data_IF_380769482205
#
_entry.id   IF_380769482205
#
_cell.length_a   1.000
_cell.length_b   1.000
_cell.length_c   1.000
_cell.angle_alpha   90.00
_cell.angle_beta   90.00
_cell.angle_gamma   90.00
#
_symmetry.space_group_name_H-M   'P 1'
#
loop_
_entity.id
_entity.type
_entity.pdbx_description
1 polymer ?
#
# COMPACT_ATOMS: atom_id res chain seq x y z
N UNK A 1 26.90 4.55 -6.71
CA UNK A 1 25.90 5.15 -6.34
C UNK A 1 24.59 3.94 -6.63
N UNK A 2 23.85 3.73 -5.74
CA UNK A 2 22.73 2.52 -5.55
C UNK A 2 21.73 2.86 -7.05
N UNK A 3 21.73 1.66 -7.53
CA UNK A 3 20.78 1.71 -8.48
C UNK A 3 19.41 1.59 -7.82
N UNK A 4 18.76 2.61 -8.14
CA UNK A 4 17.90 2.90 -7.94
C UNK A 4 16.46 1.85 -8.70
N UNK A 5 16.25 1.02 -8.24
CA UNK A 5 14.97 -0.32 -8.78
C UNK A 5 13.71 0.36 -8.69
N UNK A 6 12.94 0.84 -9.91
CA UNK A 6 11.62 1.41 -10.32
C UNK A 6 10.96 0.15 -9.40
N UNK A 7 10.24 0.94 -8.21
CA UNK A 7 9.03 0.04 -7.35
C UNK A 7 9.48 -0.64 -6.10
N UNK A 8 10.35 -0.31 -5.66
CA UNK A 8 11.22 -0.62 -4.34
C UNK A 8 11.24 0.70 -2.89
N UNK A 9 11.00 1.99 -3.33
CA UNK A 9 10.96 3.39 -2.36
C UNK A 9 9.57 3.81 -2.79
N UNK A 10 8.94 4.34 -1.76
CA UNK A 10 7.82 4.86 -1.56
C UNK A 10 7.83 6.54 -2.05
N UNK A 11 7.25 6.89 -2.93
CA UNK A 11 7.00 8.38 -3.64
C UNK A 11 6.89 9.30 -2.81
N UNK A 12 6.20 9.49 -2.02
CA UNK A 12 5.59 9.83 -1.02
C UNK A 12 6.81 10.20 0.16
N UNK A 13 7.13 9.20 0.26
CA UNK A 13 8.43 9.80 1.92
C UNK A 13 9.60 8.88 1.88
N UNK A 14 10.22 8.55 0.57
CA UNK A 14 11.13 8.12 0.10
C UNK A 14 11.91 6.79 0.80
N UNK A 15 10.80 6.17 1.54
CA UNK A 15 11.11 5.39 2.21
C UNK A 15 11.46 3.76 1.49
N UNK A 16 11.60 2.56 1.97
CA UNK A 16 11.36 1.20 1.41
C UNK A 16 9.93 0.93 1.67
N UNK A 17 9.51 0.39 0.24
CA UNK A 17 8.56 -0.45 0.04
C UNK A 17 8.65 -2.30 0.39
N UNK A 18 7.70 -2.27 1.37
CA UNK A 18 7.72 -3.76 1.57
C UNK A 18 6.44 -4.58 1.44
N UNK A 19 6.66 -6.08 1.68
CA UNK A 19 5.57 -6.79 0.69
C UNK A 19 4.86 -6.91 2.33
N UNK A 20 3.39 -6.77 2.24
CA UNK A 20 2.57 -6.84 3.55
C UNK A 20 1.14 -6.74 2.98
N UNK A 21 0.25 -6.90 3.71
CA UNK A 21 -0.90 -6.66 3.45
C UNK A 21 -2.11 -5.20 3.23
N UNK A 22 -2.83 -4.87 2.75
CA UNK A 22 -3.32 -3.50 2.89
C UNK A 22 -4.57 -3.57 3.01
N UNK A 23 -5.38 -2.85 3.59
CA UNK A 23 -6.62 -3.01 4.43
C UNK A 23 -7.56 -1.64 3.74
N UNK A 24 -8.42 -1.88 2.94
CA UNK A 24 -9.41 -0.52 2.99
C UNK A 24 -10.55 -1.20 3.55
N UNK A 25 -10.89 0.15 3.88
CA UNK A 25 -12.71 -0.05 4.91
C UNK A 25 -13.58 1.01 4.07
N UNK A 26 -14.20 0.64 3.22
CA UNK A 26 -15.13 1.39 2.64
C UNK A 26 -16.65 1.35 3.70
N UNK A 27 -17.13 2.35 4.00
CA UNK A 27 -18.54 2.71 4.14
C UNK A 27 -19.31 3.14 2.66
N UNK A 28 -20.71 2.17 2.91
CA UNK A 28 -21.30 2.02 2.09
C UNK A 28 -23.12 3.37 2.41
N UNK A 29 -23.26 4.16 1.87
CA UNK A 29 -24.21 4.73 1.68
C UNK A 29 -25.46 4.01 2.72
N UNK A 30 -25.51 2.86 2.75
CA UNK A 30 -26.78 1.79 3.13
C UNK A 30 -26.70 1.24 4.60
N UNK A 31 -25.61 2.14 5.11
CA UNK A 31 -24.79 1.82 6.84
C UNK A 31 -23.70 0.62 6.51
N UNK A 32 -24.10 -0.25 5.37
CA UNK A 32 -22.63 -2.51 5.51
C UNK A 32 -21.55 -0.85 5.46
N UNK A 33 -20.31 -1.83 6.17
CA UNK A 33 -18.52 -2.26 6.17
C UNK A 33 -18.21 -2.76 5.28
N UNK A 34 -17.57 -2.69 4.21
CA UNK A 34 -16.71 -3.85 3.43
C UNK A 34 -15.62 -3.37 4.16
N UNK A 35 -14.42 -4.66 4.43
CA UNK A 35 -13.36 -4.44 4.79
C UNK A 35 -12.60 -5.37 3.12
N UNK A 36 -11.09 -5.02 2.78
CA UNK A 36 -10.74 -5.37 1.63
C UNK A 36 -9.64 -5.31 2.31
N UNK A 37 -8.78 -6.90 2.21
CA UNK A 37 -7.89 -7.29 2.76
C UNK A 37 -7.23 -7.63 1.38
N UNK A 38 -6.39 -7.19 0.85
CA UNK A 38 -5.36 -7.75 -0.50
C UNK A 38 -3.94 -7.38 -0.16
N UNK A 39 -2.89 -8.48 -1.02
CA UNK A 39 -1.58 -7.79 -0.93
C UNK A 39 -1.14 -6.77 -1.72
N UNK A 40 -0.43 -5.96 -1.08
CA UNK A 40 0.29 -4.88 -1.84
C UNK A 40 1.36 -4.19 -1.42
N UNK A 41 2.47 -4.07 -1.88
CA UNK A 41 3.80 -2.88 -0.92
C UNK A 41 3.36 -1.90 -0.96
N UNK A 42 3.61 -1.83 0.59
CA UNK A 42 3.33 -0.57 1.57
C UNK A 42 4.38 0.21 2.42
N UNK A 43 4.36 1.23 2.56
CA UNK A 43 5.46 2.06 2.73
C UNK A 43 5.97 1.54 4.17
N UNK A 44 7.15 1.25 4.53
CA UNK A 44 7.73 0.93 5.92
C UNK A 44 7.30 1.81 6.61
N UNK A 45 7.04 3.39 6.53
CA UNK A 45 6.98 4.08 7.07
C UNK A 45 5.52 4.51 7.76
N UNK A 46 4.95 3.38 6.94
CA UNK A 46 3.37 3.51 7.04
C UNK A 46 2.81 5.20 6.67
N UNK A 47 3.20 5.41 5.65
CA UNK A 47 2.58 7.08 5.99
C UNK A 47 1.35 6.80 4.45
N UNK A 48 1.10 6.02 4.63
CA UNK A 48 -0.33 5.95 3.42
C UNK A 48 -0.15 5.77 2.04
N UNK A 49 0.95 5.47 1.82
CA UNK A 49 1.24 5.12 0.30
C UNK A 49 1.39 3.32 -0.27
N UNK A 50 0.77 3.09 -1.09
CA UNK A 50 0.70 1.36 -0.93
C UNK A 50 0.65 1.42 -2.88
N UNK A 51 1.23 0.16 -2.83
CA UNK A 51 0.90 -0.46 -4.37
C UNK A 51 0.47 -1.63 -4.73
N UNK A 52 -0.89 -2.08 -4.96
CA UNK A 52 -1.66 -2.85 -5.05
C UNK A 52 -0.86 -3.84 -5.94
N UNK A 53 -0.49 -5.40 -5.57
CA UNK A 53 0.29 -6.12 -6.03
C UNK A 53 -1.15 -6.77 -6.88
N UNK A 54 -1.41 -6.72 -8.20
CA UNK A 54 -2.60 -7.46 -8.87
C UNK A 54 -1.13 -9.09 -9.16
N UNK A 55 -2.28 -10.06 -9.18
CA UNK A 55 -1.75 -11.29 -9.02
C UNK A 55 -2.04 -11.77 -10.79
#
# INVERSE_FOLDING_TARGET
MGLGTKGSYCENCGSILIDDAWETVNFHEDGSMTLDSFAAHVCKKQCGFYIRIQQ
#
